data_IF_980356589468
#
_entry.id   IF_980356589468
#
_cell.length_a   1.000
_cell.length_b   1.000
_cell.length_c   1.000
_cell.angle_alpha   90.00
_cell.angle_beta   90.00
_cell.angle_gamma   90.00
#
_symmetry.space_group_name_H-M   'P 1'
#
loop_
_entity.id
_entity.type
_entity.pdbx_description
1 polymer ?
#
# COMPACT_ATOMS: atom_id res chain seq x y z
N UNK A 1 -20.90 5.87 -19.92
CA UNK A 1 -20.75 7.54 -19.37
C UNK A 1 -20.68 7.32 -17.82
N UNK A 2 -20.08 6.60 -17.49
CA UNK A 2 -20.15 6.17 -15.80
C UNK A 2 -19.30 8.00 -15.30
N UNK A 3 -19.95 8.51 -14.61
CA UNK A 3 -19.44 9.70 -14.07
C UNK A 3 -18.64 9.18 -12.76
N UNK A 4 -17.41 9.91 -12.78
CA UNK A 4 -16.46 9.54 -11.39
C UNK A 4 -17.49 9.99 -10.52
N UNK A 5 -17.70 9.00 -9.56
CA UNK A 5 -18.09 10.03 -8.40
C UNK A 5 -17.40 10.56 -7.10
N UNK A 6 -17.55 11.88 -7.56
CA UNK A 6 -16.07 12.19 -6.52
C UNK A 6 -16.83 12.69 -5.02
N UNK A 7 -15.91 11.70 -4.47
CA UNK A 7 -16.38 11.13 -2.91
C UNK A 7 -15.75 12.29 -1.98
N UNK A 8 -14.83 13.95 -2.57
CA UNK A 8 -14.69 14.59 -2.09
C UNK A 8 -14.65 15.84 -2.47
N UNK A 9 -15.66 16.90 -2.33
CA UNK A 9 -15.91 18.21 -3.10
C UNK A 9 -15.24 19.35 -1.70
N UNK A 10 -14.18 20.10 -2.48
CA UNK A 10 -13.33 21.20 -1.45
C UNK A 10 -13.39 22.31 -2.29
N UNK A 11 -13.73 23.28 -1.87
CA UNK A 11 -13.84 24.71 -2.26
C UNK A 11 -13.21 25.80 -1.24
N UNK A 12 -12.40 26.55 -1.54
CA UNK A 12 -11.76 27.57 -0.58
C UNK A 12 -12.34 29.08 -1.83
N UNK A 13 -13.00 29.84 -0.79
CA UNK A 13 -13.36 31.30 -1.23
C UNK A 13 -12.98 32.05 -0.47
N UNK A 14 -11.49 33.15 -1.08
CA UNK A 14 -11.44 34.22 0.02
C UNK A 14 -11.52 35.59 -0.81
N UNK A 15 -11.66 36.39 -0.06
CA UNK A 15 -12.33 37.71 -0.58
C UNK A 15 -11.38 38.86 0.46
N UNK A 16 -10.66 39.60 -0.52
CA UNK A 16 -9.39 40.44 0.32
C UNK A 16 -9.47 41.84 -0.17
N UNK A 17 -9.22 42.79 0.88
CA UNK A 17 -9.23 44.28 0.10
C UNK A 17 -7.79 44.56 0.70
N UNK A 18 -7.15 45.40 -0.27
CA UNK A 18 -6.17 45.97 -0.31
C UNK A 18 -6.26 47.33 -0.45
N UNK A 19 -5.69 48.19 0.35
CA UNK A 19 -5.35 49.73 0.51
C UNK A 19 -4.34 50.25 0.96
N UNK A 20 -3.65 50.95 -0.63
CA UNK A 20 -2.35 51.94 -0.16
C UNK A 20 -1.29 50.30 -0.37
N UNK A 21 -1.50 49.34 -1.58
CA UNK A 21 -0.68 48.27 -1.59
C UNK A 21 -0.36 47.24 -0.57
N UNK A 22 -1.19 47.57 0.75
CA UNK A 22 -1.18 46.71 2.11
C UNK A 22 -2.28 46.00 2.40
N UNK A 23 -2.42 44.74 2.74
CA UNK A 23 -3.41 43.88 2.39
C UNK A 23 -4.36 44.57 4.08
N UNK A 24 -5.40 45.04 3.98
CA UNK A 24 -6.29 45.55 5.25
C UNK A 24 -7.01 45.04 5.71
N UNK A 25 -7.50 43.79 4.98
CA UNK A 25 -8.46 42.83 5.24
C UNK A 25 -8.59 41.46 4.48
N UNK A 26 -8.39 40.24 4.83
CA UNK A 26 -8.79 39.03 3.99
C UNK A 26 -9.64 38.47 4.79
N UNK A 27 -10.86 37.52 3.99
CA UNK A 27 -12.17 36.73 4.41
C UNK A 27 -11.61 35.11 3.80
N UNK A 28 -11.50 34.46 4.54
CA UNK A 28 -11.32 32.93 3.61
C UNK A 28 -12.61 32.02 4.01
N UNK A 29 -13.36 31.10 3.56
CA UNK A 29 -14.15 30.13 3.77
C UNK A 29 -13.93 29.15 2.94
N UNK A 30 -13.47 27.95 4.07
CA UNK A 30 -13.22 26.78 3.29
C UNK A 30 -14.07 25.87 3.48
N UNK A 31 -14.47 24.82 2.48
CA UNK A 31 -15.78 24.03 2.95
C UNK A 31 -15.40 22.98 2.09
N UNK A 32 -15.61 21.24 2.91
CA UNK A 32 -14.67 20.15 2.50
C UNK A 32 -15.99 19.10 3.18
N UNK A 33 -16.61 18.63 2.04
CA UNK A 33 -17.57 17.89 2.04
C UNK A 33 -17.70 16.22 1.41
N UNK A 34 -17.50 15.42 2.08
CA UNK A 34 -16.97 13.81 1.86
C UNK A 34 -18.60 12.95 2.08
N UNK A 35 -18.64 12.09 0.78
CA UNK A 35 -19.88 11.82 0.48
C UNK A 35 -19.51 10.44 -0.09
N UNK A 36 -19.95 9.09 1.41
CA UNK A 36 -18.82 8.20 1.60
C UNK A 36 -19.88 7.27 0.52
N UNK A 37 -21.56 7.48 0.49
CA UNK A 37 -22.51 6.39 0.07
C UNK A 37 -23.22 7.34 -1.26
N UNK A 38 -23.60 7.05 -2.03
CA UNK A 38 -24.86 7.64 -3.12
C UNK A 38 -26.18 6.93 -2.90
N UNK A 39 -26.27 6.61 -1.93
CA UNK A 39 -27.94 6.64 -1.47
C UNK A 39 -27.70 7.54 -0.33
N UNK A 40 -28.89 8.89 -0.65
CA UNK A 40 -29.57 9.36 0.54
C UNK A 40 -28.97 10.27 1.93
N UNK A 41 -27.76 10.14 1.73
CA UNK A 41 -27.38 10.60 3.32
C UNK A 41 -26.49 12.12 2.31
N UNK A 42 -26.51 12.99 3.28
CA UNK A 42 -26.25 14.44 3.10
C UNK A 42 -24.60 14.62 3.61
N UNK A 43 -23.83 13.44 3.20
CA UNK A 43 -22.64 13.17 3.83
C UNK A 43 -22.03 14.04 4.72
N UNK A 44 -21.10 14.29 5.11
CA UNK A 44 -19.58 14.77 6.13
C UNK A 44 -19.71 16.11 5.88
N UNK A 45 -19.88 17.52 5.99
CA UNK A 45 -19.09 18.82 5.85
C UNK A 45 -18.37 19.50 6.68
N UNK A 46 -17.38 19.62 6.51
CA UNK A 46 -16.18 20.25 7.32
C UNK A 46 -16.43 22.09 6.68
N UNK A 47 -16.81 22.88 7.59
CA UNK A 47 -16.55 24.12 7.25
C UNK A 47 -14.85 25.04 8.14
N UNK A 48 -14.24 25.89 7.27
CA UNK A 48 -13.54 27.00 8.06
C UNK A 48 -13.35 28.19 7.56
N UNK A 49 -13.70 29.09 8.60
CA UNK A 49 -13.77 30.38 8.29
C UNK A 49 -12.29 31.28 9.03
N UNK A 50 -11.66 31.65 8.16
CA UNK A 50 -10.51 32.68 8.43
C UNK A 50 -10.75 34.04 8.49
N UNK A 51 -10.43 34.68 9.20
CA UNK A 51 -10.34 36.10 9.17
C UNK A 51 -8.87 36.89 9.40
N UNK A 52 -8.64 37.93 8.25
CA UNK A 52 -7.14 38.65 9.10
C UNK A 52 -7.60 40.09 8.74
N UNK A 53 -7.31 40.77 9.56
CA UNK A 53 -7.78 42.28 9.62
C UNK A 53 -6.53 43.21 10.21
N UNK A 54 -6.04 44.00 9.00
CA UNK A 54 -4.69 45.13 9.33
C UNK A 54 -5.46 45.95 10.64
N UNK A 55 -4.68 45.91 12.01
CA UNK A 55 -5.08 47.08 12.99
C UNK A 55 -4.74 48.59 12.84
N UNK A 56 -3.12 48.12 12.91
CA UNK A 56 -2.24 49.28 13.08
C UNK A 56 -0.92 48.89 11.92
N UNK A 57 -0.39 49.86 11.51
CA UNK A 57 1.35 49.45 11.19
C UNK A 57 1.80 50.79 11.77
N UNK A 58 3.04 49.96 12.40
CA UNK A 58 4.46 50.47 12.97
C UNK A 58 5.42 50.86 12.56
N UNK A 59 6.00 51.64 12.28
CA UNK A 59 7.03 52.09 11.51
C UNK A 59 8.46 51.35 11.87
N UNK A 60 8.50 50.49 12.97
CA UNK A 60 9.64 50.16 13.75
C UNK A 60 9.76 49.00 15.08
N UNK A 61 9.79 48.03 14.45
CA UNK A 61 10.33 47.17 15.42
C UNK A 61 11.68 46.79 15.28
N UNK A 62 12.51 46.88 16.36
CA UNK A 62 14.16 46.02 16.43
C UNK A 62 13.74 44.30 16.77
N UNK A 63 13.53 44.13 15.61
CA UNK A 63 12.84 42.43 15.79
C UNK A 63 14.17 42.10 15.96
N UNK A 64 14.54 41.43 17.20
CA UNK A 64 15.58 40.61 17.13
C UNK A 64 15.67 39.15 16.14
N UNK A 65 17.17 39.72 15.21
CA UNK A 65 17.40 38.40 14.48
C UNK A 65 16.82 36.83 15.07
N UNK A 66 16.05 36.26 14.76
CA UNK A 66 15.45 34.97 15.25
C UNK A 66 16.85 33.99 14.99
N UNK A 67 17.65 33.31 15.19
CA UNK A 67 18.74 32.00 15.24
C UNK A 67 17.86 31.24 14.26
N UNK A 68 17.96 31.54 12.98
CA UNK A 68 17.72 30.59 11.94
C UNK A 68 18.36 29.16 11.56
N UNK A 69 19.42 28.87 12.48
CA UNK A 69 20.09 27.62 12.70
C UNK A 69 19.29 26.04 12.37
N UNK A 70 18.60 26.53 13.10
CA UNK A 70 17.60 25.46 12.83
C UNK A 70 15.93 24.89 12.16
N UNK A 71 16.24 25.88 11.36
CA UNK A 71 15.01 26.57 10.13
C UNK A 71 15.27 26.23 9.17
N UNK A 72 14.46 25.27 8.37
CA UNK A 72 14.09 24.62 6.70
C UNK A 72 12.93 25.45 6.04
N UNK A 73 13.56 26.22 4.92
CA UNK A 73 12.92 27.01 4.12
C UNK A 73 11.89 26.14 2.82
N UNK A 74 10.56 25.88 3.20
CA UNK A 74 9.49 25.25 1.91
C UNK A 74 8.75 25.68 1.50
N UNK A 75 8.11 25.63 0.78
CA UNK A 75 6.72 25.89 -0.01
C UNK A 75 5.51 26.49 1.29
N UNK A 76 4.93 27.15 0.45
CA UNK A 76 3.61 27.43 1.36
C UNK A 76 2.68 26.26 1.13
N UNK A 77 3.41 25.14 0.77
CA UNK A 77 2.14 23.57 0.69
C UNK A 77 1.90 23.48 2.14
N UNK A 78 0.74 22.83 2.42
CA UNK A 78 1.10 22.30 3.45
C UNK A 78 1.82 21.06 3.87
N UNK A 79 2.82 20.57 4.85
CA UNK A 79 3.73 20.16 5.14
C UNK A 79 3.47 19.08 6.56
N UNK A 80 2.93 17.78 6.08
CA UNK A 80 1.91 16.91 7.47
C UNK A 80 3.52 16.84 8.75
N UNK A 81 3.62 17.97 10.00
CA UNK A 81 4.21 17.61 10.96
C UNK A 81 3.90 16.11 11.35
N UNK A 82 4.84 14.94 10.96
CA UNK A 82 5.34 13.59 11.42
C UNK A 82 5.52 14.08 13.29
N UNK A 83 4.61 14.10 14.27
CA UNK A 83 4.99 14.16 15.42
C UNK A 83 5.05 12.87 15.91
N UNK A 84 6.63 12.59 15.61
CA UNK A 84 6.82 11.36 16.48
C UNK A 84 6.36 11.29 17.90
N UNK A 85 5.55 11.13 18.69
CA UNK A 85 5.07 10.35 19.72
C UNK A 85 5.62 9.17 19.47
N UNK A 86 6.89 8.60 20.59
CA UNK A 86 7.47 7.62 20.84
C UNK A 86 5.89 6.96 21.56
N UNK A 87 5.35 5.84 20.51
CA UNK A 87 4.20 4.72 21.73
C UNK A 87 5.00 3.93 22.41
N UNK A 88 5.03 3.36 23.67
CA UNK A 88 5.96 2.47 24.22
C UNK A 88 5.46 1.51 24.13
N UNK A 89 6.15 0.00 24.07
CA UNK A 89 5.68 -1.44 23.75
C UNK A 89 4.94 -0.99 25.07
N UNK A 90 4.67 -0.45 26.45
CA UNK A 90 3.36 -0.43 27.33
C UNK A 90 2.18 -0.50 27.19
N UNK A 91 2.19 1.17 26.43
CA UNK A 91 0.74 1.45 26.19
C UNK A 91 0.43 0.08 24.87
N UNK A 92 0.92 -0.26 23.84
CA UNK A 92 0.72 -1.45 23.23
C UNK A 92 -0.01 -2.55 24.11
N UNK A 93 0.64 -2.92 25.22
CA UNK A 93 0.95 -4.10 26.26
C UNK A 93 -0.89 -3.97 26.81
N UNK A 94 -1.40 -2.86 27.24
CA UNK A 94 -2.31 -3.00 27.94
C UNK A 94 -3.21 -2.98 27.05
N UNK A 95 -3.32 -2.74 25.60
CA UNK A 95 -4.69 -2.92 24.61
C UNK A 95 -4.40 -3.95 24.38
N UNK A 96 -3.46 -4.96 24.06
CA UNK A 96 -3.81 -6.06 23.75
C UNK A 96 -4.46 -6.94 24.86
N UNK A 97 -4.22 -6.60 26.15
CA UNK A 97 -4.32 -7.41 27.33
C UNK A 97 -6.67 -6.85 27.45
N UNK A 98 -6.86 -5.93 27.27
CA UNK A 98 -7.80 -5.30 27.77
C UNK A 98 -8.71 -6.24 26.20
N UNK A 99 -7.74 -6.37 25.03
CA UNK A 99 -8.41 -7.60 23.80
C UNK A 99 -8.49 -8.96 24.09
N UNK A 100 -7.41 -9.41 24.99
CA UNK A 100 -7.89 -10.52 25.85
C UNK A 100 -8.84 -10.96 26.25
N UNK A 101 -9.43 -9.98 26.96
CA UNK A 101 -10.49 -10.24 27.68
C UNK A 101 -12.21 -9.62 27.38
N UNK A 102 -11.42 -8.85 26.41
CA UNK A 102 -13.07 -8.10 25.58
C UNK A 102 -13.74 -9.07 24.71
N UNK A 103 -15.09 -9.19 24.51
CA UNK A 103 -15.91 -10.59 23.71
C UNK A 103 -15.49 -10.11 22.70
N UNK A 104 -15.61 -10.73 21.57
CA UNK A 104 -15.17 -10.70 20.39
C UNK A 104 -16.23 -10.15 19.04
N UNK A 105 -17.10 -9.96 19.70
CA UNK A 105 -18.32 -8.80 19.04
C UNK A 105 -18.62 -7.85 19.51
N UNK A 106 -17.59 -7.37 20.44
CA UNK A 106 -18.65 -6.08 20.84
C UNK A 106 -18.36 -4.37 20.26
N UNK A 107 -18.66 -3.97 19.98
CA UNK A 107 -17.99 -2.56 19.68
C UNK A 107 -17.01 -2.17 20.64
N UNK A 108 -17.25 -2.17 21.64
CA UNK A 108 -15.59 -1.96 22.65
C UNK A 108 -14.56 -2.46 22.21
N UNK A 109 -14.66 -3.76 21.56
CA UNK A 109 -13.35 -4.94 21.22
C UNK A 109 -12.83 -4.39 19.36
N UNK A 110 -14.52 -3.95 18.92
CA UNK A 110 -13.55 -3.25 17.64
C UNK A 110 -13.24 -2.03 17.78
N UNK A 111 -13.24 -1.12 19.09
CA UNK A 111 -12.85 0.31 19.18
C UNK A 111 -11.06 0.27 19.89
N UNK A 112 -11.03 -0.95 20.62
CA UNK A 112 -9.43 -1.42 21.11
C UNK A 112 -8.89 -2.01 20.09
N UNK A 113 -9.52 -2.72 18.85
CA UNK A 113 -8.65 -3.23 18.00
C UNK A 113 -8.22 -2.10 17.27
N UNK A 114 -9.07 -1.17 16.65
CA UNK A 114 -9.11 -0.01 15.96
C UNK A 114 -7.87 0.53 16.55
N UNK A 115 -7.62 1.07 18.02
CA UNK A 115 -6.60 1.70 18.84
C UNK A 115 -5.34 1.21 18.63
N UNK A 116 -5.55 -0.25 18.66
CA UNK A 116 -4.25 -1.06 18.54
C UNK A 116 -3.58 -1.18 17.05
N UNK A 117 -4.18 -0.99 16.18
CA UNK A 117 -4.18 -0.93 14.49
C UNK A 117 -2.82 0.63 14.30
N UNK A 118 -3.67 1.64 14.87
CA UNK A 118 -3.20 2.75 15.03
C UNK A 118 -1.82 3.05 16.05
N UNK A 119 -2.07 2.63 17.00
CA UNK A 119 -0.85 2.17 17.61
C UNK A 119 0.40 1.32 17.38
N UNK A 120 0.19 0.38 16.63
CA UNK A 120 1.18 -0.48 15.64
C UNK A 120 2.37 0.11 14.50
N UNK A 121 1.05 1.25 13.90
CA UNK A 121 1.50 1.99 12.60
C UNK A 121 2.60 3.25 13.03
N UNK A 122 2.83 3.25 14.56
CA UNK A 122 4.08 3.65 15.12
C UNK A 122 4.94 3.95 15.78
N UNK A 123 5.12 2.13 16.18
CA UNK A 123 6.03 1.84 16.39
C UNK A 123 6.87 1.46 15.00
N UNK A 124 8.77 1.16 16.01
CA UNK A 124 9.49 0.97 14.91
C UNK A 124 9.41 -0.72 14.04
N UNK A 125 10.35 -1.40 13.23
CA UNK A 125 10.46 -2.70 13.55
C UNK A 125 10.90 -3.44 15.01
N UNK A 126 11.73 -2.36 15.47
CA UNK A 126 13.13 -2.88 16.61
C UNK A 126 11.87 -3.22 17.41
N UNK A 127 10.93 -1.91 18.04
CA UNK A 127 9.82 -2.34 18.92
C UNK A 127 8.67 -3.23 18.64
N UNK A 128 8.10 -3.45 17.34
CA UNK A 128 7.45 -4.31 17.01
C UNK A 128 8.17 -6.00 17.36
N UNK A 129 9.04 -6.34 16.94
CA UNK A 129 9.97 -7.22 17.37
C UNK A 129 10.24 -7.78 19.19
N UNK A 130 10.30 -6.50 19.75
CA UNK A 130 10.40 -6.66 20.91
C UNK A 130 9.20 -7.03 21.37
N UNK A 131 7.99 -6.43 21.17
CA UNK A 131 6.58 -6.81 21.20
C UNK A 131 6.46 -7.96 20.89
N UNK A 132 6.59 -9.14 19.85
CA UNK A 132 6.21 -10.16 19.32
C UNK A 132 7.40 -11.30 20.35
N UNK A 133 8.56 -10.96 20.91
CA UNK A 133 9.47 -12.21 21.51
C UNK A 133 9.13 -11.85 23.02
N UNK A 134 7.60 -10.74 23.85
CA UNK A 134 7.46 -10.76 25.42
C UNK A 134 6.01 -11.29 25.00
N UNK A 135 6.70 -12.56 25.88
CA UNK A 135 5.24 -13.76 26.44
C UNK A 135 4.28 -13.10 27.31
N UNK A 136 4.44 -11.95 27.70
CA UNK A 136 3.21 -11.26 28.37
C UNK A 136 1.84 -10.70 27.47
N UNK A 137 2.04 -10.63 25.68
CA UNK A 137 1.12 -10.31 25.42
C UNK A 137 0.42 -11.53 24.39
N UNK A 138 1.17 -12.88 24.93
CA UNK A 138 0.25 -14.02 24.14
C UNK A 138 -1.07 -14.00 25.14
N UNK A 139 -2.35 -13.81 24.38
CA UNK A 139 -3.51 -14.13 25.07
C UNK A 139 -3.36 -16.12 25.25
N UNK A 140 -4.95 -16.37 25.80
CA UNK A 140 -4.98 -17.66 25.62
C UNK A 140 -4.64 -18.36 24.90
N UNK A 141 -5.07 -17.74 23.82
CA UNK A 141 -4.94 -18.39 22.14
C UNK A 141 -3.52 -17.69 21.74
N UNK A 142 -2.65 -17.51 21.66
CA UNK A 142 -1.61 -17.49 21.00
C UNK A 142 -1.28 -16.69 19.86
N UNK A 143 -0.99 -15.55 20.65
CA UNK A 143 -0.92 -13.87 19.86
C UNK A 143 -2.41 -13.71 19.17
N UNK A 144 -3.23 -14.05 18.69
CA UNK A 144 -4.41 -13.94 18.12
C UNK A 144 -4.64 -12.12 17.73
N UNK A 145 -4.73 -11.00 18.78
CA UNK A 145 -4.63 -10.20 18.58
C UNK A 145 -3.94 -8.93 17.84
N UNK A 146 -2.57 -9.90 18.02
CA UNK A 146 -1.73 -9.05 17.27
C UNK A 146 -1.63 -9.56 15.84
N UNK A 147 -1.43 -10.89 15.43
CA UNK A 147 -2.04 -11.80 14.23
C UNK A 147 -2.80 -10.98 13.83
N UNK A 148 -4.25 -10.99 14.24
CA UNK A 148 -5.46 -9.46 13.41
C UNK A 148 -4.82 -8.57 13.18
N UNK A 149 -4.01 -7.99 13.71
CA UNK A 149 -4.09 -6.59 13.85
C UNK A 149 -2.62 -6.30 12.70
N UNK A 150 -2.00 -7.19 12.62
CA UNK A 150 -0.48 -6.67 11.92
C UNK A 150 -0.86 -6.32 10.24
N UNK A 151 -1.63 -7.49 9.84
CA UNK A 151 -2.48 -6.81 7.94
C UNK A 151 -2.77 -5.68 8.06
N UNK A 152 -3.51 -5.29 8.80
CA UNK A 152 -4.51 -3.70 8.82
C UNK A 152 -3.41 -2.62 9.71
N UNK A 153 -2.29 -2.93 10.16
CA UNK A 153 -1.14 -2.33 10.33
C UNK A 153 -0.89 -1.58 8.98
N UNK A 154 -0.52 -2.32 8.14
CA UNK A 154 -0.15 -1.66 6.90
C UNK A 154 1.06 -0.71 6.72
N UNK A 155 2.00 -0.87 7.46
CA UNK A 155 3.22 -0.06 7.31
C UNK A 155 4.24 -1.00 6.94
N UNK A 156 5.75 -0.63 6.94
CA UNK A 156 6.60 -1.38 6.21
C UNK A 156 7.11 -2.11 7.53
N UNK A 157 7.39 -1.23 8.55
CA UNK A 157 7.82 -2.36 9.68
C UNK A 157 6.92 -3.46 10.11
N UNK A 158 5.78 -3.45 9.92
CA UNK A 158 4.19 -4.09 10.34
C UNK A 158 4.59 -5.90 9.38
N UNK A 159 4.80 -5.17 7.85
CA UNK A 159 4.76 -6.03 6.60
C UNK A 159 6.47 -7.06 6.59
N UNK A 160 7.62 -6.42 7.35
CA UNK A 160 8.79 -6.53 7.54
C UNK A 160 8.28 -7.88 8.56
N UNK A 161 7.59 -7.26 9.78
CA UNK A 161 7.78 -8.08 11.03
C UNK A 161 6.87 -9.35 10.45
N UNK A 162 5.73 -9.52 9.86
CA UNK A 162 5.25 -10.51 9.51
C UNK A 162 5.76 -11.43 8.52
N UNK A 163 6.81 -11.31 7.63
CA UNK A 163 7.62 -11.50 6.78
C UNK A 163 8.77 -12.38 7.57
N UNK A 164 9.13 -11.84 8.94
CA UNK A 164 10.00 -12.63 9.56
C UNK A 164 9.16 -14.04 10.02
N UNK A 165 8.20 -13.69 11.10
CA UNK A 165 7.09 -14.42 11.46
C UNK A 165 6.75 -15.86 10.42
N UNK A 166 6.59 -15.84 9.01
CA UNK A 166 6.28 -16.26 8.68
C UNK A 166 7.65 -17.54 8.33
N UNK A 167 8.99 -16.97 8.27
CA UNK A 167 10.00 -17.22 8.13
C UNK A 167 10.66 -18.02 9.49
N UNK A 168 10.25 -18.09 10.14
CA UNK A 168 10.60 -18.51 11.84
C UNK A 168 10.19 -19.88 11.88
N UNK A 169 8.67 -19.86 11.15
CA UNK A 169 7.98 -21.19 11.23
C UNK A 169 7.52 -21.19 12.56
N UNK A 170 7.09 -19.98 13.22
CA UNK A 170 6.28 -20.18 14.42
C UNK A 170 5.01 -20.19 14.23
N UNK A 171 4.35 -19.88 12.83
CA UNK A 171 2.88 -19.87 13.25
C UNK A 171 2.13 -21.17 12.51
N UNK A 172 1.03 -21.50 12.70
CA UNK A 172 0.33 -21.72 11.88
C UNK A 172 0.08 -21.85 10.34
N UNK A 173 -0.38 -22.61 10.04
CA UNK A 173 -0.19 -22.90 8.11
C UNK A 173 -1.48 -21.44 7.61
N UNK A 174 -2.75 -21.96 8.79
CA UNK A 174 -3.73 -21.01 8.05
C UNK A 174 -3.42 -19.12 8.46
N UNK A 175 -2.64 -18.96 9.70
CA UNK A 175 -2.48 -17.60 9.93
C UNK A 175 -1.52 -17.22 8.89
N UNK A 176 -0.35 -18.26 7.80
CA UNK A 176 0.36 -17.75 7.08
C UNK A 176 -0.09 -17.39 5.64
N UNK A 177 -1.15 -18.35 5.71
CA UNK A 177 -2.13 -18.21 4.18
C UNK A 177 -2.94 -16.73 4.64
N UNK A 178 -3.38 -16.51 5.60
CA UNK A 178 -3.84 -15.44 5.99
C UNK A 178 -3.01 -13.95 5.83
N UNK A 179 -1.58 -14.01 6.36
CA UNK A 179 -0.95 -13.07 6.17
C UNK A 179 -0.33 -12.57 4.36
N UNK A 180 -0.40 -13.81 3.65
CA UNK A 180 -0.21 -13.33 2.66
C UNK A 180 -1.37 -13.10 1.72
N UNK A 181 -2.79 -13.72 1.44
CA UNK A 181 -3.76 -13.17 1.21
C UNK A 181 -4.12 -11.24 1.46
N UNK A 182 -3.63 -11.04 2.68
CA UNK A 182 -3.50 -9.71 3.18
C UNK A 182 -2.48 -8.64 2.33
N UNK A 183 -1.68 -8.90 1.77
CA UNK A 183 -0.57 -8.18 1.06
C UNK A 183 -1.42 -7.81 -0.25
N UNK A 184 -2.65 -8.45 -0.74
CA UNK A 184 -3.34 -7.82 -1.55
C UNK A 184 -3.99 -6.21 -1.32
N UNK A 185 -4.44 -6.50 0.07
CA UNK A 185 -5.17 -5.08 0.55
C UNK A 185 -4.31 -3.58 0.95
N UNK A 186 -2.65 -3.96 0.64
CA UNK A 186 -1.96 -2.95 1.53
C UNK A 186 -1.98 -1.69 0.62
N UNK A 187 -2.66 -0.51 1.14
CA UNK A 187 -2.97 0.60 0.44
C UNK A 187 -2.22 1.52 0.08
N UNK A 188 -0.58 1.39 0.60
CA UNK A 188 0.55 1.96 0.10
C UNK A 188 1.77 0.82 -0.13
N UNK A 189 2.07 -0.01 -0.68
CA UNK A 189 3.01 -0.80 -0.71
C UNK A 189 4.63 0.39 -0.65
N UNK A 190 5.56 -0.17 -0.66
CA UNK A 190 6.93 0.45 -0.70
C UNK A 190 7.50 -0.79 -1.29
N UNK A 191 9.12 0.23 -1.76
CA UNK A 191 10.20 -0.46 -2.53
C UNK A 191 10.63 -1.57 -0.88
N UNK A 192 10.65 -1.44 -0.15
CA UNK A 192 11.32 -2.76 1.01
C UNK A 192 10.39 -3.48 1.19
N UNK A 193 8.96 -3.30 1.45
CA UNK A 193 8.07 -4.22 1.39
C UNK A 193 8.30 -5.43 0.15
N UNK A 194 8.38 -5.28 -0.63
CA UNK A 194 9.13 -5.78 -2.55
C UNK A 194 9.97 -6.67 -1.92
N UNK A 195 10.83 -6.19 -1.46
CA UNK A 195 11.99 -6.46 -1.25
C UNK A 195 12.62 -7.34 -0.20
N UNK A 196 11.57 -7.28 0.59
CA UNK A 196 11.46 -7.94 1.79
C UNK A 196 10.86 -9.25 1.12
N UNK A 197 9.94 -9.48 0.65
CA UNK A 197 9.03 -10.75 0.09
C UNK A 197 9.44 -11.57 -1.08
N UNK A 198 10.91 -11.03 -1.12
CA UNK A 198 11.48 -12.02 -2.72
C UNK A 198 11.84 -13.00 -2.23
N UNK A 199 12.45 -13.10 -1.17
CA UNK A 199 12.80 -14.95 -0.20
C UNK A 199 11.99 -15.71 0.06
N UNK A 200 10.49 -15.23 0.22
CA UNK A 200 9.69 -16.29 0.32
C UNK A 200 9.26 -16.53 -0.95
N UNK A 201 9.26 -16.27 -2.41
CA UNK A 201 8.56 -16.53 -3.55
C UNK A 201 9.85 -17.77 -4.13
N UNK A 202 10.52 -17.41 -3.59
CA UNK A 202 11.98 -18.47 -3.45
C UNK A 202 11.88 -19.50 -2.88
N UNK A 203 11.18 -19.96 -1.70
CA UNK A 203 11.17 -21.13 -1.13
C UNK A 203 10.70 -22.30 -1.19
N UNK A 204 11.06 -23.40 -1.56
CA UNK A 204 10.66 -24.89 -2.30
C UNK A 204 8.84 -25.12 -2.36
N UNK A 205 8.87 -24.42 -0.84
CA UNK A 205 7.45 -24.49 -0.31
C UNK A 205 6.48 -23.45 -0.48
N UNK A 206 6.56 -22.15 -1.54
CA UNK A 206 5.73 -21.41 -1.81
C UNK A 206 4.08 -21.46 -2.31
N UNK A 207 3.86 -21.11 -1.16
CA UNK A 207 2.11 -21.54 -1.39
C UNK A 207 1.55 -20.50 -2.60
N UNK A 208 0.13 -20.98 -3.06
CA UNK A 208 -0.57 -20.30 -3.63
C UNK A 208 -0.57 -18.66 -3.59
N UNK A 209 -1.65 -18.76 -2.13
CA UNK A 209 -1.34 -17.47 -1.53
C UNK A 209 -0.37 -16.52 -1.29
N UNK A 210 0.81 -17.37 -1.32
CA UNK A 210 2.40 -16.30 -1.43
C UNK A 210 2.54 -15.77 -2.70
N UNK A 211 2.52 -16.87 -3.59
CA UNK A 211 2.58 -16.11 -5.08
C UNK A 211 1.52 -14.85 -5.77
N UNK A 212 0.27 -15.22 -5.52
CA UNK A 212 -0.72 -14.51 -6.01
C UNK A 212 -1.18 -12.93 -4.89
N UNK A 213 -0.79 -13.24 -3.31
CA UNK A 213 -0.44 -12.04 -2.94
C UNK A 213 0.68 -11.11 -2.57
N UNK A 214 2.07 -11.86 -3.43
CA UNK A 214 2.86 -10.64 -3.70
C UNK A 214 3.03 -10.19 -4.76
N UNK A 215 2.28 -10.93 -6.08
CA UNK A 215 1.89 -10.05 -7.16
C UNK A 215 0.94 -9.44 -7.01
N UNK A 216 -0.21 -9.61 -6.28
CA UNK A 216 -1.40 -7.82 -6.60
C UNK A 216 -0.96 -7.34 -5.37
N UNK A 217 0.17 -7.28 -4.60
CA UNK A 217 1.25 -5.83 -3.95
C UNK A 217 2.03 -5.35 -4.81
N UNK A 218 2.50 -6.51 -5.93
CA UNK A 218 3.25 -5.55 -7.23
C UNK A 218 2.26 -4.98 -7.83
N UNK A 219 1.23 -4.97 -8.18
CA UNK A 219 0.27 -4.40 -9.48
C UNK A 219 0.59 -3.36 -8.52
N UNK A 220 -0.16 -3.51 -7.36
CA UNK A 220 -0.56 -2.04 -6.55
C UNK A 220 0.51 -0.93 -6.36
N UNK A 221 1.58 -1.53 -6.43
CA UNK A 221 2.88 -0.75 -6.14
C UNK A 221 3.02 -0.31 -7.78
N UNK A 222 2.99 -0.89 -8.74
CA UNK A 222 3.33 -0.12 -10.06
C UNK A 222 2.18 0.83 -10.92
N UNK A 223 0.77 0.46 -10.05
CA UNK A 223 -0.08 0.91 -10.47
C UNK A 223 -0.13 2.35 -9.71
N UNK A 224 0.61 2.64 -8.80
CA UNK A 224 0.40 3.76 -8.11
C UNK A 224 1.71 4.84 -8.66
N UNK A 225 3.27 4.33 -9.02
CA UNK A 225 4.00 4.77 -9.05
C UNK A 225 3.95 5.41 -10.94
N UNK A 226 5.04 6.45 -10.79
CA UNK A 226 5.14 6.88 -12.08
C UNK A 226 5.70 6.19 -13.05
N UNK A 227 6.74 5.57 -12.64
CA UNK A 227 7.38 4.37 -13.25
C UNK A 227 7.87 3.53 -12.78
N UNK A 228 7.83 1.81 -13.03
CA UNK A 228 8.36 0.58 -12.32
C UNK A 228 9.55 0.02 -12.35
N UNK A 229 9.93 0.47 -14.06
CA UNK A 229 10.90 -0.09 -14.47
C UNK A 229 12.29 -0.80 -13.79
N UNK A 230 12.45 0.68 -13.26
CA UNK A 230 13.93 1.09 -12.49
C UNK A 230 14.24 0.76 -11.19
N UNK A 231 12.73 -0.52 -10.45
CA UNK A 231 13.02 -0.55 -9.36
C UNK A 231 13.89 -1.81 -9.30
N UNK A 232 14.68 -2.47 -8.55
CA UNK A 232 15.15 -3.35 -8.32
C UNK A 232 14.75 -4.39 -7.53
N UNK A 233 13.96 -4.02 -6.61
CA UNK A 233 12.74 -5.08 -5.73
C UNK A 233 11.56 -5.53 -6.36
N UNK A 234 11.59 -4.65 -7.53
CA UNK A 234 10.42 -5.15 -8.60
C UNK A 234 10.99 -6.09 -9.90
N UNK A 235 12.35 -5.97 -10.24
CA UNK A 235 13.32 -6.40 -11.16
C UNK A 235 13.64 -8.05 -10.77
N UNK A 236 13.67 -8.06 -9.14
CA UNK A 236 13.76 -9.42 -8.62
C UNK A 236 12.97 -10.22 -8.24
N UNK A 237 11.39 -9.77 -7.87
CA UNK A 237 10.29 -10.34 -8.45
C UNK A 237 9.88 -10.80 -9.55
N UNK A 238 10.14 -10.07 -10.70
CA UNK A 238 9.83 -10.49 -11.92
C UNK A 238 10.88 -11.54 -12.73
N UNK A 239 12.14 -11.32 -12.24
CA UNK A 239 13.07 -11.79 -13.04
C UNK A 239 12.87 -13.40 -12.10
N UNK A 240 11.94 -13.88 -10.43
CA UNK A 240 11.76 -15.07 -10.00
C UNK A 240 11.21 -15.41 -10.91
N UNK A 241 9.78 -14.86 -11.24
CA UNK A 241 8.45 -15.27 -12.37
C UNK A 241 9.24 -15.86 -13.93
N UNK A 242 10.20 -15.26 -14.44
CA UNK A 242 10.52 -15.80 -15.38
C UNK A 242 11.53 -16.90 -15.46
N UNK A 243 12.24 -16.91 -14.55
CA UNK A 243 12.77 -18.36 -14.26
C UNK A 243 11.44 -19.74 -13.88
N UNK A 244 10.96 -19.29 -13.52
CA UNK A 244 9.68 -20.33 -13.38
C UNK A 244 9.29 -20.66 -14.60
N UNK A 245 9.37 -19.76 -15.67
CA UNK A 245 8.56 -20.02 -16.87
C UNK A 245 9.46 -20.65 -17.87
N UNK A 246 10.92 -20.89 -17.52
CA UNK A 246 12.44 -21.57 -18.33
C UNK A 246 12.17 -21.16 -19.83
N UNK A 247 11.53 -19.93 -20.32
CA UNK A 247 11.53 -19.30 -21.67
C UNK A 247 10.61 -19.69 -22.59
N UNK A 248 9.69 -21.27 -22.26
CA UNK A 248 8.70 -21.60 -22.69
C UNK A 248 7.52 -22.60 -22.45
N UNK A 249 7.76 -22.57 -21.42
CA UNK A 249 6.46 -22.82 -20.44
C UNK A 249 6.51 -24.39 -20.44
N UNK A 250 7.53 -25.08 -20.92
CA UNK A 250 7.66 -26.53 -20.48
C UNK A 250 7.47 -27.25 -19.12
N UNK A 251 6.69 -28.50 -19.14
CA UNK A 251 6.10 -28.98 -17.97
C UNK A 251 6.43 -30.62 -18.60
N UNK A 252 7.12 -30.86 -17.61
CA UNK A 252 7.29 -32.42 -17.47
C UNK A 252 6.51 -33.35 -16.78
N UNK A 253 5.52 -32.66 -15.63
CA UNK A 253 5.02 -33.79 -14.88
C UNK A 253 3.72 -32.94 -14.17
N UNK A 254 2.80 -33.49 -13.26
CA UNK A 254 1.69 -32.46 -12.86
C UNK A 254 2.02 -31.88 -11.75
N UNK A 255 3.11 -31.74 -11.28
CA UNK A 255 3.83 -30.72 -9.80
C UNK A 255 4.25 -29.65 -10.84
N UNK A 256 4.89 -29.61 -11.90
CA UNK A 256 4.83 -28.36 -12.84
C UNK A 256 4.02 -28.05 -13.45
N UNK A 257 3.36 -29.03 -13.75
CA UNK A 257 2.08 -28.28 -14.48
C UNK A 257 1.18 -27.42 -13.44
N UNK A 258 1.29 -27.81 -12.04
CA UNK A 258 -0.01 -26.82 -11.66
C UNK A 258 0.90 -25.95 -11.23
N UNK A 259 2.19 -25.92 -11.03
CA UNK A 259 3.05 -24.66 -10.65
C UNK A 259 3.37 -23.66 -11.56
N UNK A 260 3.08 -24.16 -12.84
CA UNK A 260 3.13 -23.36 -14.02
C UNK A 260 1.82 -22.63 -14.32
N UNK A 261 0.96 -23.29 -14.20
CA UNK A 261 -0.48 -22.44 -13.83
C UNK A 261 -0.64 -21.59 -13.08
N UNK A 262 0.26 -22.01 -11.76
CA UNK A 262 -0.51 -21.00 -10.78
C UNK A 262 1.01 -19.62 -11.56
N UNK A 263 1.88 -19.80 -11.41
CA UNK A 263 3.17 -18.82 -11.93
C UNK A 263 3.10 -17.72 -13.16
N UNK A 264 2.05 -18.94 -14.22
CA UNK A 264 1.28 -17.56 -14.87
C UNK A 264 0.01 -16.83 -14.21
N UNK A 265 -0.97 -17.48 -13.78
CA UNK A 265 -1.45 -16.37 -12.70
C UNK A 265 -1.08 -15.59 -12.15
N UNK A 266 0.15 -15.38 -11.30
CA UNK A 266 0.86 -14.46 -10.57
C UNK A 266 1.34 -13.60 -11.67
N UNK A 267 1.70 -13.87 -12.64
CA UNK A 267 2.43 -12.99 -13.70
C UNK A 267 1.17 -11.79 -14.40
N UNK A 268 -0.13 -12.58 -14.49
CA UNK A 268 -0.88 -12.13 -15.08
C UNK A 268 -1.92 -11.06 -13.81
N UNK A 269 -1.30 -11.37 -12.01
CA UNK A 269 -2.08 -10.60 -11.57
C UNK A 269 -1.15 -9.44 -11.28
N UNK A 270 0.54 -9.66 -11.41
CA UNK A 270 1.84 -8.49 -11.65
C UNK A 270 1.15 -7.21 -12.54
N UNK A 271 0.60 -7.51 -13.73
CA UNK A 271 0.07 -6.67 -14.68
C UNK A 271 1.36 -6.09 -15.18
N UNK A 272 1.16 -4.48 -14.82
CA UNK A 272 2.17 -4.01 -15.47
C UNK A 272 3.55 -4.09 -15.32
N UNK A 273 4.32 -5.20 -13.77
CA UNK A 273 5.13 -4.80 -13.37
C UNK A 273 5.57 -5.93 -14.43
N UNK A 274 4.91 -7.18 -14.86
CA UNK A 274 5.25 -8.26 -15.40
C UNK A 274 5.68 -7.82 -17.08
N UNK A 275 5.40 -6.79 -17.78
CA UNK A 275 6.16 -6.26 -18.85
C UNK A 275 6.87 -6.83 -19.33
N UNK A 276 7.97 -6.56 -19.09
CA UNK A 276 9.09 -7.65 -19.59
C UNK A 276 9.50 -9.23 -20.14
N UNK A 277 8.31 -10.10 -19.77
CA UNK A 277 7.85 -11.14 -19.44
C UNK A 277 7.07 -11.41 -21.00
N UNK A 278 6.40 -10.49 -21.90
CA UNK A 278 5.82 -10.22 -22.68
C UNK A 278 6.32 -11.60 -23.78
N UNK A 279 7.54 -11.34 -24.34
CA UNK A 279 8.03 -12.31 -25.28
C UNK A 279 8.00 -13.70 -24.77
N UNK A 280 8.39 -13.74 -23.62
CA UNK A 280 8.19 -15.27 -23.17
C UNK A 280 6.81 -16.09 -22.98
N UNK A 281 5.96 -15.09 -22.70
CA UNK A 281 4.52 -15.47 -22.50
C UNK A 281 3.70 -15.75 -23.98
N UNK A 282 3.96 -14.65 -25.07
CA UNK A 282 3.92 -14.87 -26.07
C UNK A 282 4.45 -16.53 -26.69
N UNK A 283 5.59 -16.41 -26.45
CA UNK A 283 6.22 -17.93 -27.05
C UNK A 283 5.23 -19.01 -26.36
N UNK A 284 5.01 -18.76 -25.01
CA UNK A 284 3.96 -20.58 -24.29
C UNK A 284 2.88 -20.38 -24.38
N UNK A 285 2.15 -19.21 -25.06
CA UNK A 285 1.21 -18.99 -25.94
C UNK A 285 0.70 -19.65 -27.63
N UNK A 286 1.76 -19.57 -27.50
CA UNK A 286 2.17 -19.89 -29.34
C UNK A 286 2.32 -21.55 -29.74
N UNK A 287 3.35 -22.01 -28.91
CA UNK A 287 3.65 -23.17 -28.80
C UNK A 287 2.78 -24.36 -28.81
N UNK A 288 2.76 -24.88 -29.66
CA UNK A 288 1.59 -26.46 -29.35
C UNK A 288 1.91 -27.18 -28.90
N UNK A 289 3.37 -27.52 -28.38
CA UNK A 289 4.12 -28.54 -27.65
C UNK A 289 3.34 -28.21 -26.55
N UNK A 290 2.81 -26.98 -25.70
CA UNK A 290 2.49 -26.91 -24.24
C UNK A 290 1.02 -27.40 -24.50
N UNK A 291 1.03 -27.81 -22.99
CA UNK A 291 -0.80 -27.86 -22.80
C UNK A 291 -1.70 -27.27 -23.72
N UNK A 292 -2.97 -27.34 -23.37
CA UNK A 292 -4.02 -26.23 -23.73
C UNK A 292 -4.20 -25.33 -23.17
N UNK A 293 -3.99 -25.52 -21.55
CA UNK A 293 -4.61 -24.75 -20.17
C UNK A 293 -3.27 -24.20 -19.95
N UNK A 294 -2.33 -24.76 -20.15
CA UNK A 294 -1.16 -23.35 -20.56
C UNK A 294 -0.79 -22.59 -21.13
N UNK A 295 -1.64 -22.86 -22.54
CA UNK A 295 -1.53 -22.02 -23.65
C UNK A 295 -2.45 -20.72 -23.20
N UNK A 296 -3.44 -21.31 -22.49
CA UNK A 296 -4.99 -20.76 -22.36
C UNK A 296 -4.44 -19.42 -21.47
N UNK A 297 -3.54 -19.63 -19.95
CA UNK A 297 -3.10 -19.23 -18.95
C UNK A 297 -2.42 -18.17 -19.09
N UNK A 298 -1.51 -18.71 -20.12
CA UNK A 298 -0.52 -17.48 -20.88
C UNK A 298 -0.66 -16.36 -21.56
N UNK A 299 -1.98 -17.10 -22.37
CA UNK A 299 -3.01 -15.64 -22.95
C UNK A 299 -3.60 -14.84 -21.99
N UNK A 300 -4.04 -15.94 -20.68
CA UNK A 300 -4.80 -14.96 -19.63
C UNK A 300 -3.76 -14.27 -19.19
N UNK A 301 -2.72 -14.14 -18.65
CA UNK A 301 -1.48 -13.44 -18.32
C UNK A 301 -1.60 -12.21 -19.00
N UNK A 302 -1.66 -12.13 -20.00
CA UNK A 302 -1.83 -10.49 -20.59
C UNK A 302 -2.80 -10.11 -19.86
N UNK A 303 -3.86 -9.92 -19.40
CA UNK A 303 -5.10 -8.85 -19.36
C UNK A 303 -4.59 -7.73 -18.66
N UNK A 304 -3.55 -7.87 -18.17
CA UNK A 304 -3.05 -6.59 -17.19
C UNK A 304 -1.74 -6.09 -17.46
N UNK A 305 -0.84 -6.44 -18.43
CA UNK A 305 -0.18 -6.19 -19.48
C UNK A 305 -0.39 -4.94 -20.66
N UNK A 306 0.23 -4.01 -20.68
CA UNK A 306 -0.41 -2.51 -21.69
C UNK A 306 0.48 -3.37 -23.13
N UNK A 307 -1.14 -3.69 -24.09
CA UNK A 307 -0.24 -3.94 -25.31
C UNK A 307 0.60 -3.13 -26.08
N UNK A 308 1.84 -2.73 -26.23
CA UNK A 308 2.63 -1.79 -26.92
C UNK A 308 2.23 -2.05 -28.22
N UNK A 309 0.83 -1.65 -28.50
CA UNK A 309 0.79 -1.17 -30.09
C UNK A 309 1.14 0.11 -29.41
N UNK A 310 1.89 0.85 -30.62
CA UNK A 310 2.15 2.48 -30.86
C UNK A 310 1.21 2.51 -32.04
N UNK A 311 0.20 3.25 -31.49
CA UNK A 311 -1.00 3.62 -32.51
C UNK A 311 -0.29 4.78 -33.86
N UNK A 312 0.58 4.87 -33.98
CA UNK A 312 1.62 5.36 -34.91
C UNK A 312 2.22 4.08 -35.65
N UNK A 313 1.99 3.37 -35.50
CA UNK A 313 2.45 1.83 -36.30
C UNK A 313 0.53 1.14 -37.01
N UNK A 314 -0.06 2.14 -37.02
CA UNK A 314 -1.51 1.75 -37.61
C UNK A 314 -1.78 2.35 -38.50
N UNK A 315 -0.75 3.91 -38.85
CA UNK A 315 -1.74 4.59 -39.74
C UNK A 315 -0.84 4.22 -40.81
N UNK A 316 -1.15 3.88 -42.37
CA UNK A 316 -0.12 4.13 -43.34
C UNK A 316 -0.01 5.61 -43.77
N UNK A 317 1.06 5.80 -43.95
CA UNK A 317 1.40 7.03 -44.68
C UNK A 317 0.72 6.82 -46.05
N UNK A 318 -0.44 7.44 -46.52
CA UNK A 318 -0.80 7.57 -47.68
C UNK A 318 0.79 7.87 -48.89
N UNK A 319 0.91 7.35 -49.47
CA UNK A 319 1.30 8.35 -50.92
C UNK A 319 0.07 7.74 -51.61
#
# INVERSE_FOLDING_TARGET
SQSEHQFLSSKLECVQSIKDGVLAEAKCTESNLVTLFSQKGNGAMTQTQSSLNLFQVETETLYKKVDSKNLYVTGMLYEREETEREVTGGEVAELMWKLCLAHSASFEAANLFMTLVFELRRLSLGALKALWQRSSFKCRDNWQPLIDALPSCATEACVVLMIEIIASGELEEDKVEYFFWSFAFLPKPTSGMIESLVPLLKSPGASQSCFLGVTALLHRFCSAATSCDGVPAVQDVIRTLGKFLGGNCAVQDSKQFNKMQLVLKAIGNAGLAAASLAPVLSLCASLKSNPIEIRLAAIQAFRRIPCSVRVSDLLPTGD
#
